data_IF_556554602332
#
_entry.id   IF_556554602332
#
_cell.length_a   1.000
_cell.length_b   1.000
_cell.length_c   1.000
_cell.angle_alpha   90.00
_cell.angle_beta   90.00
_cell.angle_gamma   90.00
#
_symmetry.space_group_name_H-M   'P 1'
#
loop_
_entity.id
_entity.type
_entity.pdbx_description
1 polymer ?
#
# COMPACT_ATOMS: atom_id res chain seq x y z
N UNK A 1 5.26 -3.57 26.67
CA UNK A 1 6.07 -4.61 27.18
C UNK A 1 7.16 -3.58 26.41
N UNK A 2 8.48 -3.14 26.42
CA UNK A 2 9.50 -2.33 25.91
C UNK A 2 10.39 -3.43 25.16
N UNK A 3 10.21 -3.25 23.89
CA UNK A 3 11.23 -4.01 22.96
C UNK A 3 12.57 -2.89 23.06
N UNK A 4 13.58 -3.89 23.86
CA UNK A 4 15.29 -3.55 23.90
C UNK A 4 15.27 -3.01 22.29
N UNK A 5 16.17 -1.75 21.93
CA UNK A 5 16.71 -0.97 20.87
C UNK A 5 17.65 -0.83 20.72
N UNK A 6 18.69 -1.09 19.81
CA UNK A 6 20.12 -0.87 19.51
C UNK A 6 20.14 0.73 18.72
N UNK A 7 20.77 1.76 19.57
CA UNK A 7 20.95 2.95 18.59
C UNK A 7 22.28 3.47 18.04
N UNK A 8 22.86 3.49 16.73
CA UNK A 8 23.51 4.25 16.22
C UNK A 8 23.80 5.22 16.71
N UNK A 9 25.28 5.68 17.58
CA UNK A 9 25.42 6.86 18.39
C UNK A 9 25.73 7.81 17.33
N UNK A 10 26.31 7.73 16.00
CA UNK A 10 26.87 8.90 15.27
C UNK A 10 25.10 9.30 14.74
N UNK A 11 24.45 9.24 13.79
CA UNK A 11 23.44 9.32 13.53
C UNK A 11 21.97 9.89 14.18
N UNK A 12 22.39 8.98 16.15
CA UNK A 12 20.58 8.65 16.70
C UNK A 12 19.68 7.88 16.06
N UNK A 13 19.85 7.11 14.86
CA UNK A 13 19.19 6.22 14.42
C UNK A 13 18.76 4.85 15.01
N UNK A 14 17.65 4.44 15.70
CA UNK A 14 17.71 3.13 15.30
C UNK A 14 18.05 2.19 14.69
N UNK A 15 18.55 1.41 14.99
CA UNK A 15 19.47 0.32 13.42
C UNK A 15 18.65 -1.27 13.77
N UNK A 16 18.63 -1.53 15.09
CA UNK A 16 18.18 -2.65 15.54
C UNK A 16 16.97 -2.98 16.44
N UNK A 17 15.90 -3.81 16.43
CA UNK A 17 14.78 -4.05 17.31
C UNK A 17 15.19 -5.50 18.44
N UNK A 18 14.92 -5.50 19.50
CA UNK A 18 15.07 -7.08 19.73
C UNK A 18 13.53 -7.14 20.50
N UNK A 19 13.61 -8.82 20.07
CA UNK A 19 12.43 -9.02 20.99
C UNK A 19 12.59 -10.67 21.39
N UNK A 20 12.02 -10.83 22.71
CA UNK A 20 12.43 -12.22 23.30
C UNK A 20 11.04 -12.84 23.26
N UNK A 21 10.67 -14.10 23.53
CA UNK A 21 9.99 -14.85 23.65
C UNK A 21 10.63 -15.74 24.76
N UNK A 22 9.67 -15.61 26.25
CA UNK A 22 9.84 -16.50 26.89
C UNK A 22 9.23 -17.92 26.82
N UNK A 23 9.78 -19.22 26.67
CA UNK A 23 9.07 -20.47 26.73
C UNK A 23 8.25 -20.71 28.45
N UNK A 24 6.94 -20.59 28.05
CA UNK A 24 6.45 -20.79 29.43
C UNK A 24 5.64 -22.79 29.51
N UNK A 25 5.64 -22.90 28.35
CA UNK A 25 5.04 -24.46 27.72
C UNK A 25 6.45 -25.58 28.35
N UNK A 26 6.03 -26.09 29.34
CA UNK A 26 7.39 -27.25 29.99
C UNK A 26 7.37 -28.26 28.79
N UNK A 27 6.91 -28.36 28.00
CA UNK A 27 6.72 -29.51 26.84
C UNK A 27 7.95 -28.26 25.45
N UNK A 28 7.50 -27.13 25.52
CA UNK A 28 8.17 -26.35 24.75
C UNK A 28 9.80 -26.01 25.19
N UNK A 29 9.73 -25.88 26.91
CA UNK A 29 11.08 -25.80 27.17
C UNK A 29 12.07 -27.34 27.11
N UNK A 30 11.31 -28.23 27.11
CA UNK A 30 11.92 -29.56 27.13
C UNK A 30 12.65 -29.80 25.68
N UNK A 31 11.09 -29.48 25.07
CA UNK A 31 12.03 -29.65 23.22
C UNK A 31 13.00 -28.56 22.99
N UNK A 32 13.15 -27.77 23.63
CA UNK A 32 14.09 -26.55 23.22
C UNK A 32 15.76 -27.27 23.81
N UNK A 33 15.39 -27.60 25.00
CA UNK A 33 16.72 -28.01 26.02
C UNK A 33 17.41 -29.34 25.34
N UNK A 34 16.39 -30.61 24.46
CA UNK A 34 16.83 -31.87 23.91
C UNK A 34 17.25 -31.06 22.33
N UNK A 35 16.95 -29.99 22.00
CA UNK A 35 17.62 -29.52 21.19
C UNK A 35 16.81 -29.62 19.54
N UNK A 36 15.73 -29.41 20.20
CA UNK A 36 14.87 -29.47 18.66
C UNK A 36 15.52 -28.26 17.94
N UNK A 37 14.94 -28.38 16.15
CA UNK A 37 15.36 -27.28 14.85
C UNK A 37 14.53 -26.19 15.55
N UNK A 38 15.04 -24.79 15.15
CA UNK A 38 14.44 -23.89 15.17
C UNK A 38 14.49 -22.98 13.93
N UNK A 39 13.17 -22.63 13.26
CA UNK A 39 13.01 -22.41 12.03
C UNK A 39 12.21 -20.48 12.73
N UNK A 40 12.63 -20.10 11.82
CA UNK A 40 12.33 -18.34 11.92
C UNK A 40 11.59 -18.14 10.65
N UNK A 41 10.56 -17.39 10.38
CA UNK A 41 9.67 -17.81 8.92
C UNK A 41 9.12 -15.57 9.27
N UNK A 42 9.37 -14.73 8.11
CA UNK A 42 8.81 -13.33 8.56
C UNK A 42 7.26 -13.15 7.85
N UNK A 43 6.39 -13.40 8.55
CA UNK A 43 5.24 -13.76 8.10
C UNK A 43 4.55 -11.92 8.01
N UNK A 44 4.86 -11.00 8.37
CA UNK A 44 4.83 -9.36 7.69
C UNK A 44 5.82 -8.89 8.10
N UNK A 45 5.90 -7.55 7.43
CA UNK A 45 6.64 -6.46 7.82
C UNK A 45 7.25 -6.56 9.72
N UNK A 46 6.42 -6.21 10.18
CA UNK A 46 6.60 -6.14 11.60
C UNK A 46 6.44 -7.42 12.44
N UNK A 47 6.32 -8.83 11.94
CA UNK A 47 6.08 -9.82 12.87
C UNK A 47 7.03 -11.29 12.06
N UNK A 48 8.27 -11.36 13.19
CA UNK A 48 8.62 -12.72 13.13
C UNK A 48 8.38 -14.05 13.76
N UNK A 49 7.50 -15.14 12.85
CA UNK A 49 6.89 -16.31 13.38
C UNK A 49 8.41 -17.11 13.75
N UNK A 50 8.57 -17.48 15.54
CA UNK A 50 9.48 -18.51 15.83
C UNK A 50 8.79 -20.20 15.79
N UNK A 51 9.41 -21.17 15.00
CA UNK A 51 8.79 -22.56 14.54
C UNK A 51 9.85 -23.07 15.67
N UNK A 52 9.72 -23.67 16.63
CA UNK A 52 10.22 -24.87 17.53
C UNK A 52 10.08 -26.02 17.11
N UNK A 53 10.53 -27.10 16.55
CA UNK A 53 10.22 -28.35 16.37
C UNK A 53 8.76 -28.23 15.37
N UNK A 54 8.03 -29.11 15.05
CA UNK A 54 6.19 -29.42 14.42
C UNK A 54 5.41 -28.26 15.52
N UNK A 55 5.91 -28.25 16.68
CA UNK A 55 4.54 -28.31 17.48
C UNK A 55 4.75 -27.10 17.84
N UNK A 56 5.44 -26.10 18.04
CA UNK A 56 5.33 -24.84 19.18
C UNK A 56 5.89 -23.84 18.17
N UNK A 57 4.77 -22.82 17.96
CA UNK A 57 4.62 -21.53 17.07
C UNK A 57 4.48 -20.08 18.20
N UNK A 58 5.55 -19.20 17.80
CA UNK A 58 5.60 -18.46 18.85
C UNK A 58 5.93 -16.97 18.03
N UNK A 59 5.39 -15.95 17.93
CA UNK A 59 5.14 -14.47 17.83
C UNK A 59 5.71 -13.60 17.97
N UNK A 60 6.78 -13.11 17.27
CA UNK A 60 7.25 -11.41 18.04
C UNK A 60 7.14 -10.53 16.99
N UNK A 61 6.22 -9.60 17.27
CA UNK A 61 5.69 -8.36 16.97
C UNK A 61 6.65 -7.51 17.47
N UNK A 62 7.24 -6.92 16.33
CA UNK A 62 7.71 -5.28 16.15
C UNK A 62 6.83 -4.45 16.14
N UNK A 63 7.35 -2.81 16.74
CA UNK A 63 6.79 -1.63 16.51
C UNK A 63 6.86 -0.99 15.20
N UNK A 64 8.22 -1.70 14.18
CA UNK A 64 8.43 -1.01 13.05
C UNK A 64 8.90 -2.36 12.09
N UNK A 65 8.95 -2.20 10.76
CA UNK A 65 9.23 -3.06 10.00
C UNK A 65 10.77 -2.93 10.06
N UNK A 66 11.03 -4.53 10.08
CA UNK A 66 12.40 -5.54 10.40
C UNK A 66 12.72 -6.40 9.33
N UNK A 67 14.37 -6.60 9.37
CA UNK A 67 14.91 -7.76 8.81
C UNK A 67 14.77 -8.71 9.11
N UNK A 68 14.45 -9.72 8.32
CA UNK A 68 14.71 -11.36 9.17
C UNK A 68 15.89 -11.82 8.38
N UNK A 69 15.67 -11.51 7.09
CA UNK A 69 17.38 -12.20 6.28
C UNK A 69 18.92 -11.33 7.12
N UNK A 70 18.92 -10.22 7.53
CA UNK A 70 19.93 -9.78 8.71
C UNK A 70 19.71 -9.88 10.48
N UNK A 71 18.75 -10.85 10.65
CA UNK A 71 18.35 -11.00 12.25
C UNK A 71 19.52 -11.84 12.42
N UNK A 72 19.62 -11.56 13.56
CA UNK A 72 20.55 -12.56 14.88
C UNK A 72 19.80 -13.35 15.72
N UNK A 73 20.00 -14.67 15.43
CA UNK A 73 19.36 -15.68 16.53
C UNK A 73 19.86 -15.78 17.59
N UNK A 74 19.40 -15.49 18.88
CA UNK A 74 20.07 -16.08 20.24
C UNK A 74 19.18 -17.08 21.08
N UNK A 75 19.85 -18.06 21.05
CA UNK A 75 18.92 -19.28 21.92
C UNK A 75 19.37 -19.46 23.44
N UNK A 76 18.90 -19.82 24.05
CA UNK A 76 19.09 -19.59 25.48
C UNK A 76 18.47 -20.71 25.92
N UNK A 77 18.94 -22.26 25.96
CA UNK A 77 18.46 -23.79 26.05
C UNK A 77 18.50 -23.68 27.28
N UNK A 78 18.83 -23.77 28.36
CA UNK A 78 19.15 -23.67 29.90
C UNK A 78 18.02 -22.70 29.97
N UNK A 79 18.22 -21.11 30.02
CA UNK A 79 17.23 -20.45 30.57
C UNK A 79 16.38 -20.45 30.14
N UNK A 80 15.57 -21.32 28.67
CA UNK A 80 14.31 -21.35 28.17
C UNK A 80 13.73 -20.37 27.44
N UNK A 81 14.55 -19.47 26.79
CA UNK A 81 14.22 -18.64 25.71
C UNK A 81 14.65 -18.54 24.35
N UNK A 82 14.07 -17.77 23.55
CA UNK A 82 14.46 -17.78 22.19
C UNK A 82 14.26 -16.07 21.93
N UNK A 83 15.73 -15.17 21.46
CA UNK A 83 15.73 -13.86 21.49
C UNK A 83 16.23 -13.53 19.72
N UNK A 84 15.53 -12.73 19.09
CA UNK A 84 15.87 -11.57 18.04
C UNK A 84 15.80 -10.59 18.02
N UNK A 85 17.33 -10.41 17.18
CA UNK A 85 17.90 -9.38 17.16
C UNK A 85 17.52 -8.69 15.78
N UNK A 86 16.48 -7.83 15.42
CA UNK A 86 16.56 -7.98 13.99
C UNK A 86 16.84 -6.45 13.45
N UNK A 87 17.34 -6.21 12.83
CA UNK A 87 17.70 -4.87 11.71
C UNK A 87 16.19 -3.78 11.17
N UNK A 88 16.49 -2.75 11.91
CA UNK A 88 14.86 -1.91 11.26
C UNK A 88 15.50 -1.81 9.40
N UNK A 89 14.16 -1.78 8.93
CA UNK A 89 14.10 -1.73 7.87
C UNK A 89 14.45 -0.67 7.51
N UNK A 90 15.27 -0.23 6.39
CA UNK A 90 15.54 1.02 5.43
C UNK A 90 14.53 1.51 5.13
N UNK A 91 14.12 3.04 4.81
CA UNK A 91 13.40 3.58 4.03
C UNK A 91 12.92 3.28 2.98
N UNK A 92 14.40 3.34 2.21
CA UNK A 92 14.31 2.38 0.51
C UNK A 92 13.92 1.36 0.42
N UNK A 93 13.67 0.73 1.16
CA UNK A 93 13.10 -0.97 1.07
C UNK A 93 11.44 -0.98 1.68
N UNK A 94 10.97 0.22 2.23
CA UNK A 94 9.55 0.20 2.34
C UNK A 94 8.60 0.66 1.34
N UNK A 95 9.20 0.89 0.41
CA UNK A 95 8.93 1.60 -1.09
C UNK A 95 7.55 0.80 -1.30
N UNK A 96 6.92 -0.56 -1.03
CA UNK A 96 5.52 -1.15 -1.75
C UNK A 96 5.20 -1.26 0.02
N UNK A 97 5.04 -0.80 1.24
CA UNK A 97 4.85 -0.56 2.10
C UNK A 97 3.83 0.59 2.45
N UNK A 98 2.86 0.96 1.91
CA UNK A 98 2.27 1.88 1.41
C UNK A 98 1.09 1.60 2.23
N UNK A 99 0.09 0.67 1.96
CA UNK A 99 -1.16 0.44 2.35
C UNK A 99 -1.10 -1.18 2.73
N UNK A 100 -0.18 -1.34 3.74
CA UNK A 100 -0.25 -2.32 4.08
C UNK A 100 -1.58 -3.79 4.35
N UNK A 101 -2.09 -4.96 3.81
CA UNK A 101 -3.37 -4.82 3.64
C UNK A 101 -2.69 -6.79 3.83
N UNK A 102 -3.48 -7.48 4.64
CA UNK A 102 -3.47 -8.86 5.07
C UNK A 102 -4.57 -9.54 5.48
N UNK A 103 -4.77 -11.03 5.44
CA UNK A 103 -5.82 -11.49 5.32
C UNK A 103 -5.68 -11.98 7.23
N UNK A 104 -7.08 -11.71 7.40
CA UNK A 104 -7.57 -11.81 9.17
C UNK A 104 -8.71 -13.07 8.43
N UNK A 105 -8.82 -14.13 9.17
CA UNK A 105 -9.98 -15.00 9.14
C UNK A 105 -10.46 -14.91 7.97
N UNK A 106 -10.13 -15.18 6.87
CA UNK A 106 -10.54 -15.26 5.65
C UNK A 106 -11.27 -13.36 4.61
N UNK A 107 -10.89 -12.96 5.15
CA UNK A 107 -11.00 -11.08 5.39
C UNK A 107 -10.36 -10.78 4.89
N UNK A 108 -9.62 -9.42 3.82
CA UNK A 108 -8.76 -8.78 3.77
C UNK A 108 -9.22 -7.66 4.49
N UNK A 109 -8.20 -7.21 5.45
CA UNK A 109 -7.83 -6.57 6.12
C UNK A 109 -6.97 -5.20 6.11
N UNK A 110 -7.19 -3.81 5.80
CA UNK A 110 -6.12 -2.72 5.89
C UNK A 110 -5.58 -2.54 7.27
N UNK A 111 -4.30 -2.00 7.28
CA UNK A 111 -3.95 -1.57 8.06
C UNK A 111 -4.20 -0.35 8.66
N UNK A 112 -3.38 0.57 7.49
CA UNK A 112 -3.39 1.66 7.82
C UNK A 112 -4.58 3.00 7.13
N UNK A 113 -5.13 2.23 5.92
CA UNK A 113 -6.09 3.16 5.23
C UNK A 113 -7.45 3.22 6.02
N UNK A 114 -7.86 4.79 6.36
CA UNK A 114 -9.05 5.04 7.01
C UNK A 114 -9.95 4.75 6.45
N UNK A 115 -11.17 4.25 7.48
CA UNK A 115 -12.91 4.06 6.56
C UNK A 115 -13.42 5.51 5.83
N UNK A 116 -14.13 5.20 4.80
CA UNK A 116 -14.39 6.15 3.89
C UNK A 116 -16.10 5.61 3.34
N UNK A 117 -17.10 6.55 3.72
CA UNK A 117 -18.70 6.37 3.68
C UNK A 117 -18.32 7.46 2.23
N UNK A 118 -18.22 7.24 0.63
CA UNK A 118 -18.20 7.77 -0.31
C UNK A 118 -19.41 8.63 -0.49
N UNK A 119 -20.72 7.87 0.03
CA UNK A 119 -22.16 8.52 -0.83
C UNK A 119 -22.62 9.79 0.25
N UNK A 120 -21.43 9.62 1.43
CA UNK A 120 -21.80 11.10 2.00
C UNK A 120 -20.21 12.48 1.53
N UNK A 121 -19.75 11.95 0.97
CA UNK A 121 -18.81 13.02 0.49
C UNK A 121 -19.49 14.05 -0.02
N UNK A 122 -19.28 15.18 0.04
CA UNK A 122 -19.54 15.90 -0.93
C UNK A 122 -18.80 16.12 -2.43
N UNK A 123 -19.23 16.22 -3.62
CA UNK A 123 -18.94 16.14 -4.89
C UNK A 123 -18.26 17.87 -5.21
N UNK A 124 -17.23 17.70 -6.27
CA UNK A 124 -16.54 18.88 -6.96
C UNK A 124 -16.81 19.21 -7.72
N UNK A 125 -17.16 20.27 -8.32
CA UNK A 125 -17.75 20.66 -9.43
C UNK A 125 -16.37 20.47 -11.07
N UNK A 126 -16.07 20.14 -11.21
CA UNK A 126 -15.40 20.04 -12.17
C UNK A 126 -15.38 20.64 -13.88
N UNK A 127 -16.65 21.24 -14.16
CA UNK A 127 -17.08 22.30 -15.14
C UNK A 127 -16.39 23.62 -14.41
N UNK A 128 -16.43 23.74 -12.94
CA UNK A 128 -15.56 25.28 -12.74
C UNK A 128 -14.06 25.28 -12.56
N UNK A 129 -13.43 24.72 -13.21
CA UNK A 129 -11.76 24.62 -13.07
C UNK A 129 -11.45 25.43 -12.61
N UNK A 130 -11.29 26.89 -13.07
CA UNK A 130 -11.15 28.04 -12.28
C UNK A 130 -11.27 28.01 -10.33
N UNK A 131 -12.84 27.45 -9.86
CA UNK A 131 -12.35 26.79 -8.48
C UNK A 131 -11.42 26.03 -7.85
N UNK A 132 -11.16 25.16 -8.85
CA UNK A 132 -10.32 24.05 -8.76
C UNK A 132 -8.91 24.02 -8.10
N UNK A 133 -7.82 25.34 -8.38
CA UNK A 133 -6.89 26.14 -8.91
C UNK A 133 -6.11 25.52 -7.55
N UNK A 134 -6.56 25.16 -6.19
CA UNK A 134 -5.86 24.79 -4.82
C UNK A 134 -5.88 23.05 -5.13
N UNK A 135 -6.78 22.29 -5.83
CA UNK A 135 -6.33 21.03 -6.10
C UNK A 135 -4.74 20.87 -7.22
N UNK A 136 -4.53 21.84 -7.80
CA UNK A 136 -2.43 21.65 -7.77
C UNK A 136 -1.85 21.37 -6.89
N UNK A 137 -2.23 22.74 -5.65
CA UNK A 137 -1.47 22.59 -4.75
C UNK A 137 -1.50 21.62 -3.57
N UNK A 138 -2.71 21.35 -3.26
CA UNK A 138 -3.12 20.11 -2.32
C UNK A 138 -2.38 18.51 -3.34
N UNK A 139 -2.53 18.51 -4.20
CA UNK A 139 -2.22 16.99 -5.05
C UNK A 139 -0.92 17.22 -5.25
N UNK A 140 -0.06 18.22 -5.38
CA UNK A 140 1.33 18.70 -5.00
C UNK A 140 2.11 18.73 -3.40
N UNK A 141 1.40 18.47 -2.57
CA UNK A 141 1.96 18.25 -1.39
C UNK A 141 2.15 16.56 -1.04
N UNK A 142 1.79 15.87 -1.81
CA UNK A 142 1.73 14.35 -1.50
C UNK A 142 2.79 13.98 -1.71
N UNK A 143 4.22 15.06 -1.98
CA UNK A 143 5.22 14.69 -2.68
C UNK A 143 6.46 15.13 -1.50
N UNK A 144 6.66 14.22 -0.79
CA UNK A 144 7.81 14.81 0.05
C UNK A 144 8.85 15.61 -0.25
N UNK A 145 9.93 16.45 0.25
CA UNK A 145 11.15 17.12 -0.01
C UNK A 145 12.08 16.22 -0.81
N UNK A 146 12.33 14.71 -0.46
CA UNK A 146 13.19 14.17 -1.35
C UNK A 146 12.57 13.49 -2.60
N UNK A 147 10.89 13.30 -2.90
CA UNK A 147 10.86 12.79 -3.67
C UNK A 147 10.54 14.20 -4.67
N UNK A 148 10.46 15.64 -4.40
CA UNK A 148 10.36 16.52 -5.29
C UNK A 148 11.73 16.55 -5.61
N UNK A 149 12.78 16.61 -5.03
CA UNK A 149 13.98 16.62 -5.61
C UNK A 149 14.54 15.63 -6.76
N UNK A 150 13.83 14.33 -6.36
CA UNK A 150 14.01 13.40 -7.17
C UNK A 150 13.30 13.69 -8.41
N UNK A 151 11.87 14.21 -7.91
CA UNK A 151 11.01 14.19 -9.19
C UNK A 151 11.78 15.44 -10.54
N UNK A 152 12.34 16.62 -9.85
CA UNK A 152 13.36 17.76 -10.49
C UNK A 152 14.27 17.30 -11.72
N UNK A 153 14.81 15.47 -10.56
CA UNK A 153 16.23 15.17 -11.96
C UNK A 153 15.16 14.31 -12.68
N UNK A 154 14.21 13.60 -12.34
CA UNK A 154 13.97 12.42 -13.13
C UNK A 154 13.40 13.51 -14.46
N UNK A 155 13.18 14.82 -14.53
CA UNK A 155 12.28 15.08 -16.05
C UNK A 155 13.71 14.85 -17.21
N UNK A 156 14.95 14.47 -16.74
CA UNK A 156 15.75 14.14 -18.08
C UNK A 156 16.09 13.05 -18.28
N UNK A 157 15.33 11.66 -17.41
CA UNK A 157 15.52 10.13 -17.52
C UNK A 157 14.64 10.12 -19.04
N UNK A 158 15.25 9.52 -20.19
CA UNK A 158 14.30 9.14 -21.06
C UNK A 158 12.89 7.85 -20.78
N UNK A 159 11.83 8.58 -21.07
CA UNK A 159 10.54 7.89 -20.96
C UNK A 159 10.06 8.36 -19.51
N UNK A 160 10.60 8.84 -18.43
CA UNK A 160 10.28 9.59 -16.93
C UNK A 160 9.94 8.44 -16.06
N UNK A 161 9.85 7.39 -16.11
CA UNK A 161 9.63 6.53 -15.05
C UNK A 161 11.01 6.30 -14.04
N UNK A 162 11.14 6.38 -13.03
CA UNK A 162 11.90 6.19 -11.96
C UNK A 162 12.36 4.58 -11.45
N UNK A 163 13.47 4.76 -10.74
CA UNK A 163 13.17 3.31 -10.06
C UNK A 163 12.49 3.39 -8.85
N UNK A 164 12.06 4.20 -8.44
CA UNK A 164 11.26 4.49 -7.40
C UNK A 164 9.46 4.23 -7.45
N UNK A 165 9.23 2.99 -7.21
CA UNK A 165 8.02 2.56 -7.20
C UNK A 165 6.74 3.99 -6.49
N UNK A 166 7.26 4.43 -5.39
CA UNK A 166 6.44 5.45 -4.58
C UNK A 166 6.35 6.18 -5.21
N UNK A 167 7.41 6.55 -5.60
CA UNK A 167 7.56 8.25 -6.50
C UNK A 167 6.40 8.01 -8.19
N UNK A 168 6.84 6.87 -8.92
CA UNK A 168 5.94 7.07 -9.93
C UNK A 168 4.30 6.81 -9.57
N UNK A 169 4.44 5.62 -8.21
CA UNK A 169 2.93 5.46 -7.89
C UNK A 169 2.12 6.90 -7.53
N UNK A 170 3.00 7.58 -7.15
CA UNK A 170 2.13 9.49 -6.73
C UNK A 170 2.34 10.30 -7.94
N UNK A 171 3.23 10.23 -9.17
CA UNK A 171 3.80 10.66 -10.36
C UNK A 171 1.90 10.33 -11.39
N UNK A 172 2.05 8.72 -11.44
CA UNK A 172 0.59 8.80 -11.68
C UNK A 172 -0.78 9.15 -11.51
N UNK A 173 -1.14 8.70 -9.97
CA UNK A 173 -1.95 9.81 -9.17
C UNK A 173 -2.25 11.40 -9.22
N UNK A 174 -1.28 11.68 -9.23
CA UNK A 174 -1.17 13.08 -9.42
C UNK A 174 -1.92 13.29 -11.09
N UNK A 175 -0.88 12.80 -11.80
CA UNK A 175 -1.58 12.87 -13.27
C UNK A 175 -3.09 12.45 -13.49
N UNK A 176 -3.57 11.80 -12.91
CA UNK A 176 -5.04 10.92 -12.96
C UNK A 176 -5.66 12.19 -12.25
N UNK A 177 -5.34 13.27 -11.03
CA UNK A 177 -6.55 14.03 -10.85
C UNK A 177 -6.27 15.32 -11.63
N UNK A 178 -4.91 15.59 -12.11
CA UNK A 178 -4.73 16.46 -13.71
C UNK A 178 -5.96 16.45 -14.31
N UNK A 179 -5.26 15.35 -14.67
CA UNK A 179 -6.67 15.34 -15.77
C UNK A 179 -7.91 14.89 -16.11
N UNK A 180 -8.67 14.67 -14.90
CA UNK A 180 -9.57 14.14 -14.24
C UNK A 180 -10.66 15.70 -14.22
N UNK A 181 -10.01 16.69 -13.46
CA UNK A 181 -10.58 18.34 -13.09
C UNK A 181 -10.20 18.89 -14.53
N UNK A 182 -10.01 18.32 -15.12
CA UNK A 182 -8.99 19.71 -16.96
C UNK A 182 -8.20 20.77 -16.09
N UNK A 183 -7.31 20.22 -14.97
CA UNK A 183 -6.65 21.27 -14.51
C UNK A 183 -5.31 21.37 -15.37
N UNK A 184 -4.76 20.28 -15.86
CA UNK A 184 -3.28 20.22 -16.42
C UNK A 184 -4.00 19.13 -17.69
N UNK A 185 -3.26 19.68 -18.91
CA UNK A 185 -3.72 19.17 -20.49
C UNK A 185 -5.26 19.01 -21.08
N UNK A 186 -5.13 17.65 -21.09
CA UNK A 186 -6.58 16.83 -21.89
C UNK A 186 -7.55 16.44 -20.97
N UNK A 187 -8.73 16.83 -20.76
CA UNK A 187 -9.90 16.67 -19.40
C UNK A 187 -9.97 14.71 -19.93
N UNK A 188 -9.57 13.92 -19.04
CA UNK A 188 -9.76 12.47 -19.67
C UNK A 188 -10.73 12.13 -18.15
N UNK A 189 -11.93 11.10 -17.99
CA UNK A 189 -12.23 10.00 -17.33
C UNK A 189 -12.16 9.00 -17.10
N UNK A 190 -11.04 8.11 -17.97
CA UNK A 190 -10.51 6.85 -18.63
C UNK A 190 -9.30 6.75 -18.14
N UNK A 191 -8.84 5.86 -17.17
CA UNK A 191 -6.90 6.25 -17.52
C UNK A 191 -7.04 4.11 -17.49
N UNK A 192 -5.83 4.20 -18.65
CA UNK A 192 -5.33 3.09 -18.95
C UNK A 192 -4.11 2.93 -18.59
N UNK A 193 -3.96 1.62 -17.20
CA UNK A 193 -2.57 1.46 -17.03
C UNK A 193 -1.88 0.28 -17.59
N UNK A 194 -0.83 0.90 -18.71
CA UNK A 194 0.16 0.07 -19.67
C UNK A 194 1.61 -0.63 -18.82
N UNK A 195 1.31 -1.96 -18.82
CA UNK A 195 2.62 -2.41 -18.51
C UNK A 195 3.91 -2.35 -19.50
N UNK A 196 5.01 -1.27 -19.22
CA UNK A 196 6.04 -0.92 -20.29
C UNK A 196 6.87 -2.15 -20.66
N UNK A 197 6.91 -3.57 -19.77
CA UNK A 197 7.30 -4.57 -20.62
C UNK A 197 6.78 -5.69 -21.29
N UNK A 198 5.53 -5.98 -20.43
CA UNK A 198 4.76 -7.05 -21.08
C UNK A 198 3.78 -6.40 -22.44
N UNK A 199 4.08 -5.22 -22.29
CA UNK A 199 2.85 -4.49 -23.58
C UNK A 199 1.20 -4.52 -23.18
N UNK A 200 0.34 -3.48 -23.62
CA UNK A 200 -1.10 -3.65 -23.52
C UNK A 200 -1.28 -3.22 -21.93
N UNK A 201 -2.93 -2.39 -21.96
CA UNK A 201 -3.41 -2.10 -20.15
C UNK A 201 -3.56 -3.79 -19.76
N UNK A 202 -3.88 -3.42 -18.84
CA UNK A 202 -3.74 -4.29 -17.78
C UNK A 202 -5.06 -3.92 -17.02
N UNK A 203 -4.90 -2.83 -16.42
CA UNK A 203 -6.02 -1.69 -15.50
C UNK A 203 -6.55 -0.89 -16.22
N UNK A 204 -8.19 -0.71 -16.44
CA UNK A 204 -8.81 0.74 -16.86
C UNK A 204 -9.79 0.76 -15.64
N UNK A 205 -9.07 2.61 -14.90
CA UNK A 205 -10.15 2.84 -14.26
C UNK A 205 -11.15 3.85 -15.00
N UNK A 206 -11.86 4.12 -14.63
CA UNK A 206 -12.96 5.23 -15.18
C UNK A 206 -13.71 5.89 -13.58
N UNK A 207 -13.44 6.50 -14.15
CA UNK A 207 -13.43 7.76 -12.98
C UNK A 207 -15.08 8.42 -13.02
N UNK A 208 -15.63 8.84 -12.43
CA UNK A 208 -17.09 8.96 -12.24
C UNK A 208 -17.33 10.65 -11.45
N UNK A 209 -16.54 10.87 -10.16
CA UNK A 209 -16.54 12.15 -9.77
C UNK A 209 -15.41 12.42 -8.77
N UNK A 210 -14.93 13.81 -8.69
CA UNK A 210 -14.21 13.78 -7.45
C UNK A 210 -15.19 14.59 -6.24
N UNK A 211 -14.40 13.80 -5.10
CA UNK A 211 -15.17 14.21 -4.01
C UNK A 211 -14.19 14.99 -2.26
N UNK A 212 -14.83 15.45 -1.98
CA UNK A 212 -13.99 16.23 -0.79
C UNK A 212 -14.31 15.81 0.19
N UNK A 213 -13.53 14.97 1.10
CA UNK A 213 -13.20 14.05 2.51
C UNK A 213 -13.05 15.74 3.37
N UNK A 214 -13.77 16.02 4.17
CA UNK A 214 -13.46 17.53 5.08
C UNK A 214 -13.01 16.30 5.99
N UNK A 215 -13.00 15.36 6.59
CA UNK A 215 -12.55 14.85 7.97
C UNK A 215 -11.30 14.20 8.24
N UNK A 216 -10.36 14.03 6.59
CA UNK A 216 -9.53 13.71 6.56
C UNK A 216 -8.64 14.99 5.71
N UNK A 217 -8.83 15.94 5.05
CA UNK A 217 -9.02 16.75 4.79
C UNK A 217 -8.04 16.58 3.18
N UNK A 218 -9.04 15.75 2.77
CA UNK A 218 -8.78 15.26 1.25
C UNK A 218 -9.23 15.16 0.61
N UNK A 219 -8.89 15.00 -1.35
CA UNK A 219 -9.46 14.76 -2.19
C UNK A 219 -9.14 13.38 -2.59
N UNK A 220 -11.10 12.54 -3.27
CA UNK A 220 -11.27 11.07 -3.38
C UNK A 220 -11.53 11.14 -4.83
N UNK A 221 -11.15 10.33 -5.97
CA UNK A 221 -11.32 10.29 -6.73
C UNK A 221 -12.31 9.04 -7.39
N UNK A 222 -13.28 9.52 -6.99
CA UNK A 222 -14.38 8.19 -6.97
C UNK A 222 -15.01 7.54 -8.41
N UNK A 223 -14.43 6.41 -8.40
CA UNK A 223 -14.05 5.40 -9.99
C UNK A 223 -15.03 4.41 -9.72
N UNK A 224 -14.40 3.18 -11.04
CA UNK A 224 -14.79 1.89 -11.14
C UNK A 224 -13.37 1.40 -11.43
N UNK A 225 -13.04 0.59 -11.08
CA UNK A 225 -11.75 -0.31 -11.63
C UNK A 225 -11.71 -1.95 -12.52
N UNK A 226 -11.34 -1.90 -13.97
CA UNK A 226 -11.64 -3.07 -14.57
C UNK A 226 -9.98 -3.87 -14.57
N UNK A 227 -10.10 -4.90 -14.12
CA UNK A 227 -8.69 -5.84 -14.15
C UNK A 227 -9.30 -6.43 -15.90
N UNK A 228 -8.18 -6.04 -16.89
CA UNK A 228 -8.29 -6.68 -18.30
C UNK A 228 -7.69 -7.84 -18.24
N UNK A 229 -8.97 -8.93 -17.89
CA UNK A 229 -7.67 -10.45 -18.56
C UNK A 229 -8.14 -10.60 -19.76
N UNK A 230 -7.67 -12.21 -20.17
CA UNK A 230 -7.82 -12.94 -21.28
C UNK A 230 -9.12 -13.33 -21.77
N UNK A 231 -9.67 -13.69 -20.65
CA UNK A 231 -11.21 -14.37 -20.23
C UNK A 231 -12.46 -12.86 -20.62
N UNK A 232 -11.58 -11.52 -19.66
CA UNK A 232 -12.66 -11.28 -19.96
C UNK A 232 -12.87 -10.26 -21.27
N UNK A 233 -11.93 -9.45 -21.55
CA UNK A 233 -11.69 -8.87 -22.97
C UNK A 233 -12.58 -9.46 -24.06
N UNK A 234 -12.48 -10.70 -24.14
CA UNK A 234 -13.69 -10.89 -25.79
C UNK A 234 -14.72 -10.49 -24.82
N UNK A 235 -15.07 -10.62 -23.99
CA UNK A 235 -16.54 -10.36 -23.62
C UNK A 235 -17.06 -8.58 -23.61
N UNK A 236 -16.27 -8.16 -23.33
CA UNK A 236 -16.38 -6.56 -23.31
C UNK A 236 -15.76 -5.64 -24.28
N UNK A 237 -15.58 -6.51 -25.39
CA UNK A 237 -14.76 -6.00 -26.61
C UNK A 237 -15.51 -4.68 -27.00
N UNK A 238 -16.85 -4.61 -27.48
CA UNK A 238 -17.32 -3.76 -27.86
C UNK A 238 -17.50 -2.58 -26.90
N UNK A 239 -17.17 -2.63 -25.64
CA UNK A 239 -17.30 -1.52 -24.34
C UNK A 239 -15.83 -0.90 -24.38
N UNK A 240 -14.81 -1.77 -24.76
CA UNK A 240 -13.56 -1.26 -24.96
C UNK A 240 -13.32 -0.30 -25.86
N UNK A 241 -13.83 -1.06 -27.36
CA UNK A 241 -13.94 -0.36 -28.53
C UNK A 241 -14.64 1.54 -28.26
N UNK A 242 -15.39 1.39 -27.47
CA UNK A 242 -16.66 2.93 -27.62
C UNK A 242 -15.65 3.43 -26.85
N UNK A 243 -14.89 2.78 -25.46
CA UNK A 243 -14.32 3.62 -24.51
C UNK A 243 -13.28 4.39 -25.41
N UNK A 244 -11.95 3.53 -26.30
CA UNK A 244 -11.51 3.76 -26.70
C UNK A 244 -11.63 4.76 -28.27
N UNK A 245 -13.08 5.28 -28.59
CA UNK A 245 -13.48 6.32 -29.17
C UNK A 245 -13.42 7.77 -28.04
N UNK A 246 -13.76 7.62 -27.38
CA UNK A 246 -13.63 8.69 -26.40
C UNK A 246 -12.51 9.35 -25.66
N UNK A 247 -11.62 8.41 -25.57
CA UNK A 247 -10.22 8.47 -25.38
C UNK A 247 -10.19 8.47 -23.97
N UNK A 248 -9.15 7.17 -24.08
CA UNK A 248 -8.24 6.88 -23.00
C UNK A 248 -6.99 7.08 -22.35
N UNK A 249 -6.91 7.87 -21.80
CA UNK A 249 -5.08 8.35 -21.06
C UNK A 249 -4.43 6.96 -20.77
N UNK A 250 -3.55 6.73 -21.34
CA UNK A 250 -2.38 5.41 -20.74
C UNK A 250 -1.45 5.70 -20.54
N UNK A 251 -1.33 5.61 -18.72
CA UNK A 251 -0.83 5.89 -18.26
C UNK A 251 0.41 4.36 -17.91
N UNK A 252 1.29 4.44 -18.85
CA UNK A 252 2.63 4.04 -18.62
C UNK A 252 3.47 3.50 -17.40
N UNK A 253 3.86 1.79 -16.76
CA UNK A 253 4.25 1.85 -15.84
C UNK A 253 5.08 0.41 -15.57
N UNK A 254 6.14 0.66 -14.96
CA UNK A 254 7.14 -0.12 -14.90
C UNK A 254 6.61 -1.19 -13.70
N UNK A 255 7.30 -2.89 -13.24
CA UNK A 255 6.65 -3.77 -12.88
C UNK A 255 6.02 -3.28 -11.08
N UNK A 256 6.91 -2.85 -10.71
CA UNK A 256 6.42 -2.59 -9.17
C UNK A 256 6.06 -1.12 -8.54
N UNK A 257 5.65 -0.28 -10.00
CA UNK A 257 4.21 0.58 -9.56
C UNK A 257 3.09 -0.14 -9.90
N UNK A 258 3.10 -1.21 -10.93
CA UNK A 258 2.22 -2.15 -11.20
C UNK A 258 1.59 -2.95 -9.73
N UNK A 259 2.49 -3.22 -9.63
CA UNK A 259 2.19 -4.10 -8.02
C UNK A 259 1.66 -2.83 -7.22
N UNK A 260 2.17 -2.25 -6.74
CA UNK A 260 1.93 -1.22 -5.75
C UNK A 260 0.71 -0.03 -6.37
N UNK A 261 0.38 -0.38 -7.65
CA UNK A 261 -0.93 0.10 -7.74
C UNK A 261 -2.36 -1.07 -7.63
N UNK A 262 -1.94 -2.54 -7.56
CA UNK A 262 -3.11 -3.40 -7.32
C UNK A 262 -2.95 -3.82 -6.03
N UNK A 263 -1.79 -3.51 -5.10
CA UNK A 263 -2.09 -3.87 -3.91
C UNK A 263 -3.02 -2.31 -3.10
N UNK A 264 -2.45 -1.11 -3.53
CA UNK A 264 -3.67 -0.02 -3.35
C UNK A 264 -4.53 -0.05 -3.71
N UNK A 265 -5.30 -0.61 -4.89
CA UNK A 265 -6.41 -0.87 -5.02
C UNK A 265 -6.84 -1.58 -4.57
N UNK A 266 -6.72 -2.90 -4.53
CA UNK A 266 -7.19 -3.90 -2.94
C UNK A 266 -7.59 -3.28 -1.58
N UNK A 267 -6.88 -2.23 -1.10
CA UNK A 267 -6.68 -1.63 -0.28
C UNK A 267 -7.91 -0.92 0.01
N UNK A 268 -7.99 0.28 -1.24
CA UNK A 268 -8.81 0.57 -1.25
C UNK A 268 -10.39 0.27 -1.61
N UNK A 269 -10.46 -0.72 -1.99
CA UNK A 269 -12.20 -1.70 -2.46
C UNK A 269 -12.65 -1.76 -0.97
N UNK A 270 -11.41 -2.33 0.05
CA UNK A 270 -12.21 -2.59 1.20
C UNK A 270 -12.48 -1.88 2.19
N UNK A 271 -12.25 -0.63 2.20
CA UNK A 271 -12.20 0.98 2.19
C UNK A 271 -13.81 0.76 2.72
N UNK A 272 -14.31 0.64 1.89
CA UNK A 272 -15.79 0.64 1.36
C UNK A 272 -17.20 -0.10 1.82
N UNK A 273 -16.45 -1.14 2.54
CA UNK A 273 -17.54 -2.40 2.34
C UNK A 273 -17.98 -1.62 4.06
N UNK A 274 -19.55 -1.60 3.95
CA UNK A 274 -20.18 -1.37 4.81
C UNK A 274 -20.47 -2.70 5.23
N UNK A 275 -20.20 -3.70 4.96
CA UNK A 275 -20.43 -5.00 5.67
C UNK A 275 -20.58 -6.17 6.64
N UNK A 276 -19.70 -4.91 7.45
CA UNK A 276 -18.83 -5.82 7.99
C UNK A 276 -19.59 -5.82 9.62
N UNK A 277 -20.70 -4.83 9.71
CA UNK A 277 -21.69 -5.23 10.94
C UNK A 277 -23.17 -6.19 10.30
N UNK A 278 -23.52 -6.42 9.31
CA UNK A 278 -24.31 -7.52 8.58
C UNK A 278 -23.78 -8.89 8.36
N UNK A 279 -24.00 -9.92 9.78
CA UNK A 279 -24.27 -11.30 9.17
C UNK A 279 -25.37 -11.49 8.28
N UNK A 280 -25.40 -12.63 7.04
CA UNK A 280 -26.44 -12.77 7.27
C UNK A 280 -26.68 -12.75 4.89
N UNK A 281 -26.25 -13.60 4.64
CA UNK A 281 -26.89 -13.75 3.04
C UNK A 281 -26.57 -13.09 1.65
N UNK A 282 -25.70 -12.63 0.92
CA UNK A 282 -25.96 -13.27 -0.55
C UNK A 282 -24.62 -13.11 -1.36
N UNK A 283 -25.02 -14.27 -1.82
CA UNK A 283 -23.89 -14.82 -2.83
C UNK A 283 -24.22 -14.29 -4.07
N UNK A 284 -23.76 -13.38 -4.37
CA UNK A 284 -24.14 -12.42 -5.97
C UNK A 284 -22.77 -11.64 -6.47
N UNK A 285 -22.07 -12.02 -6.92
CA UNK A 285 -21.28 -11.07 -8.52
C UNK A 285 -20.13 -10.68 -8.70
N UNK A 286 -18.88 -11.10 -8.63
CA UNK A 286 -17.72 -10.32 -8.72
C UNK A 286 -17.96 -9.08 -9.78
N UNK A 287 -18.69 -7.92 -9.45
CA UNK A 287 -18.04 -6.45 -9.89
C UNK A 287 -17.57 -5.66 -8.83
N UNK A 288 -16.17 -5.92 -8.55
CA UNK A 288 -16.09 -5.15 -8.05
C UNK A 288 -15.38 -3.61 -8.08
N UNK A 289 -16.13 -2.65 -8.05
CA UNK A 289 -16.00 -1.26 -7.96
C UNK A 289 -14.84 -0.49 -7.36
N UNK A 290 -13.52 -0.85 -7.65
CA UNK A 290 -12.91 -0.07 -6.47
C UNK A 290 -12.34 1.16 -7.03
N UNK A 291 -12.69 2.10 -5.70
CA UNK A 291 -12.02 3.45 -6.14
C UNK A 291 -10.73 4.37 -5.56
N UNK A 292 -10.41 4.98 -6.30
CA UNK A 292 -9.08 5.55 -6.02
C UNK A 292 -8.52 6.72 -5.20
N UNK A 293 -7.99 6.77 -4.81
CA UNK A 293 -8.19 7.72 -3.47
C UNK A 293 -6.47 8.40 -3.03
N UNK A 294 -5.89 9.56 -3.07
CA UNK A 294 -4.73 10.30 -2.86
C UNK A 294 -4.99 10.06 -0.92
N UNK A 295 -3.97 9.92 -0.49
CA UNK A 295 -3.96 10.07 0.95
C UNK A 295 -3.07 11.37 1.13
N UNK A 296 -2.88 12.24 1.67
CA UNK A 296 -2.16 13.34 2.03
C UNK A 296 -1.00 12.61 3.24
N UNK A 297 0.15 12.45 3.27
CA UNK A 297 1.28 11.85 4.46
C UNK A 297 1.80 13.40 4.82
N UNK A 298 1.01 14.30 5.21
CA UNK A 298 1.81 15.13 6.19
C UNK A 298 1.43 15.93 7.44
N UNK A 299 0.54 14.71 8.17
CA UNK A 299 0.83 15.23 10.03
C UNK A 299 1.95 14.13 10.51
N UNK A 300 3.36 14.90 10.57
CA UNK A 300 3.70 14.55 11.64
C UNK A 300 3.69 15.86 12.36
N UNK A 301 2.89 15.90 13.50
CA UNK A 301 3.01 16.93 14.61
C UNK A 301 4.13 17.48 14.58
N UNK A 302 4.97 18.11 14.89
CA UNK A 302 5.68 19.09 15.43
C UNK A 302 4.88 19.31 16.61
N UNK A 303 5.05 18.82 17.54
CA UNK A 303 4.94 19.17 19.57
C UNK A 303 6.34 18.79 19.44
N UNK A 304 6.96 20.09 19.64
CA UNK A 304 7.90 20.64 20.40
C UNK A 304 8.80 22.30 19.91
#
# INVERSE_FOLDING_TARGET
MATPKTVDIQTVRITALKGRVDLNSQDAQTSLREGAEIETVQTSACVITILIGTNFRYELCFPTPVMRSRSKLRLARKSSYVEIVAPVMEQDSLEHFMYPSFIDESHPVSWNMPRLILNRLPILDTTKTRNLQWLITHTSLMFSTRERTLRQTSMNIAGGIHSNARLNYKKSLFSMFMSFSGLQGTKSKVFGFSDATRGGVSILILGSRLRLDLANHTVVLDAAVLLLTPRLIPRIRAFLEAISATGVRVINMNDDEMRLWKQTISACAQRHNPSSHSCENSKESLYEKTKLIIKDVSTSTMIS
#
